data_IF_749978563122
#
_entry.id   IF_749978563122
#
_cell.length_a   1.000
_cell.length_b   1.000
_cell.length_c   1.000
_cell.angle_alpha   90.00
_cell.angle_beta   90.00
_cell.angle_gamma   90.00
#
_symmetry.space_group_name_H-M   'P 1'
#
loop_
_entity.id
_entity.type
_entity.pdbx_description
1 polymer ?
#
# COMPACT_ATOMS: atom_id res chain seq x y z
N UNK A 1 12.32 1.24 -6.57
CA UNK A 1 12.48 1.74 -5.02
C UNK A 1 10.77 2.59 -5.10
N UNK A 2 9.92 1.88 -4.03
CA UNK A 2 8.59 2.92 -3.72
C UNK A 2 9.36 4.13 -2.89
N UNK A 3 8.97 4.86 -2.82
CA UNK A 3 8.52 6.08 -1.66
C UNK A 3 7.56 6.06 -0.52
N UNK A 4 7.94 5.90 0.24
CA UNK A 4 6.34 5.98 1.52
C UNK A 4 6.68 7.21 1.78
N UNK A 5 5.88 7.92 2.24
CA UNK A 5 5.31 8.72 2.79
C UNK A 5 4.45 8.41 4.22
N UNK A 6 5.49 8.92 5.45
CA UNK A 6 4.90 8.32 6.76
C UNK A 6 5.16 9.40 7.63
N UNK A 7 4.58 10.96 7.04
CA UNK A 7 4.01 12.18 7.73
C UNK A 7 2.24 12.48 7.18
N UNK A 8 1.33 12.78 8.30
CA UNK A 8 0.03 12.75 8.06
C UNK A 8 -0.18 14.38 8.05
N UNK A 9 0.94 15.56 7.42
CA UNK A 9 0.99 16.59 6.96
C UNK A 9 -0.15 16.71 6.29
N UNK A 10 -1.37 17.71 6.21
CA UNK A 10 -2.45 18.27 5.19
C UNK A 10 -1.60 19.02 3.95
N UNK A 11 -0.60 19.02 4.01
CA UNK A 11 0.36 20.26 2.56
C UNK A 11 0.98 18.72 1.97
N UNK A 12 1.01 17.83 2.57
CA UNK A 12 1.72 16.41 1.33
C UNK A 12 0.51 16.05 0.60
N UNK A 13 -0.67 15.98 0.87
CA UNK A 13 -1.65 15.74 -0.17
C UNK A 13 -1.79 16.63 -1.25
N UNK A 14 -1.48 18.24 -1.16
CA UNK A 14 -1.44 19.11 -2.04
C UNK A 14 -0.29 19.29 -3.15
N UNK A 15 0.71 19.14 -2.44
CA UNK A 15 2.22 18.99 -3.34
C UNK A 15 2.39 17.94 -3.71
N UNK A 16 1.38 16.62 -3.71
CA UNK A 16 1.57 15.25 -4.60
C UNK A 16 0.52 15.49 -5.77
N UNK A 17 -0.16 15.94 -5.21
CA UNK A 17 -1.54 16.96 -6.41
C UNK A 17 -0.95 17.46 -7.31
N UNK A 18 -0.43 18.32 -7.04
CA UNK A 18 0.46 19.84 -7.62
C UNK A 18 1.62 18.87 -8.51
N UNK A 19 2.41 17.85 -8.15
CA UNK A 19 3.48 17.07 -9.27
C UNK A 19 2.39 15.96 -10.13
N UNK A 20 0.87 16.26 -10.08
CA UNK A 20 0.81 15.19 -11.20
C UNK A 20 -0.04 14.04 -10.98
N UNK A 21 0.43 13.45 -9.43
CA UNK A 21 -0.07 12.32 -9.03
C UNK A 21 -1.17 12.06 -8.66
N UNK A 22 -1.97 11.20 -9.75
CA UNK A 22 -3.23 10.69 -9.21
C UNK A 22 -3.50 9.58 -8.24
N UNK A 23 -4.39 10.40 -7.14
CA UNK A 23 -4.98 9.14 -5.92
C UNK A 23 -5.80 8.18 -6.20
N UNK A 24 -5.09 6.66 -5.85
CA UNK A 24 -6.08 5.86 -5.81
C UNK A 24 -6.29 4.77 -4.33
N UNK A 25 -7.50 5.07 -3.96
CA UNK A 25 -7.99 4.81 -2.71
C UNK A 25 -8.01 3.14 -3.11
N UNK A 26 -7.16 2.52 -2.14
CA UNK A 26 -7.51 1.29 -2.65
C UNK A 26 -8.35 -0.05 -2.66
N UNK A 27 -8.99 0.26 -1.19
CA UNK A 27 -9.54 -0.70 -0.77
C UNK A 27 -10.83 -0.88 -1.18
N UNK A 28 -11.98 0.32 -1.41
CA UNK A 28 -12.85 0.16 -2.47
C UNK A 28 -13.03 -0.61 -3.41
N UNK A 29 -12.12 -0.55 -4.24
CA UNK A 29 -11.96 -1.04 -5.46
C UNK A 29 -11.24 -2.13 -5.62
N UNK A 30 -10.40 -2.50 -4.51
CA UNK A 30 -9.95 -4.02 -4.65
C UNK A 30 -11.23 -5.01 -3.82
N UNK A 31 -11.77 -4.44 -3.12
CA UNK A 31 -13.38 -4.79 -2.47
C UNK A 31 -14.18 -5.23 -3.58
N UNK A 32 -14.11 -4.69 -4.40
CA UNK A 32 -15.45 -4.79 -5.82
C UNK A 32 -14.71 -5.76 -6.83
N UNK A 33 -13.52 -6.04 -6.56
CA UNK A 33 -13.17 -7.30 -7.55
C UNK A 33 -13.10 -7.95 -7.19
N UNK A 34 -12.85 -8.46 -5.54
CA UNK A 34 -12.61 -9.28 -5.06
C UNK A 34 -13.66 -10.19 -4.83
N UNK A 35 -15.20 -9.36 -4.28
CA UNK A 35 -16.54 -9.63 -4.40
C UNK A 35 -16.46 -10.48 -5.93
N UNK A 36 -15.99 -10.26 -6.73
CA UNK A 36 -16.60 -11.38 -8.21
C UNK A 36 -15.80 -12.70 -8.30
N UNK A 37 -14.98 -12.75 -7.08
CA UNK A 37 -14.19 -14.35 -7.26
C UNK A 37 -15.07 -15.37 -5.75
N UNK A 38 -14.45 -16.49 -6.44
CA UNK A 38 -15.28 -17.56 -5.37
C UNK A 38 -14.74 -17.03 -4.01
N UNK A 39 -15.45 -16.71 -2.61
CA UNK A 39 -14.61 -16.71 -1.25
C UNK A 39 -13.53 -17.64 -0.97
N UNK A 40 -13.61 -18.73 -1.42
CA UNK A 40 -12.51 -20.05 -0.87
C UNK A 40 -10.77 -19.35 -1.43
N UNK A 41 -11.20 -18.77 -2.79
CA UNK A 41 -9.49 -18.24 -3.89
C UNK A 41 -9.32 -17.19 -3.56
N UNK A 42 -10.39 -16.37 -3.01
CA UNK A 42 -10.14 -14.79 -2.92
C UNK A 42 -8.61 -14.48 -2.20
N UNK A 43 -8.34 -15.09 -1.57
CA UNK A 43 -6.89 -14.19 -0.96
C UNK A 43 -5.90 -14.38 -1.57
N UNK A 44 -5.70 -15.63 -2.95
CA UNK A 44 -5.17 -16.23 -3.43
C UNK A 44 -4.67 -14.78 -4.92
N UNK A 45 -5.62 -14.20 -5.35
CA UNK A 45 -5.74 -13.14 -5.92
C UNK A 45 -6.02 -12.07 -5.80
N UNK A 46 -5.62 -11.39 -4.02
CA UNK A 46 -5.16 -10.37 -3.91
C UNK A 46 -3.80 -9.43 -4.55
N UNK A 47 -2.79 -10.01 -4.41
CA UNK A 47 -1.66 -9.14 -4.87
C UNK A 47 -1.99 -8.92 -6.59
N UNK A 48 -2.11 -9.88 -7.14
CA UNK A 48 -2.65 -9.57 -8.70
C UNK A 48 -3.82 -8.83 -8.91
N UNK A 49 -4.85 -9.24 -8.35
CA UNK A 49 -6.00 -7.88 -8.64
C UNK A 49 -5.09 -6.49 -8.26
N UNK A 50 -4.45 -6.11 -7.36
CA UNK A 50 -4.00 -5.02 -6.62
C UNK A 50 -2.79 -4.81 -7.97
N UNK A 51 -2.02 -5.66 -8.59
CA UNK A 51 -1.03 -5.50 -9.65
C UNK A 51 -1.66 -4.83 -10.68
N UNK A 52 -3.21 -5.40 -11.28
CA UNK A 52 -4.21 -4.87 -12.10
C UNK A 52 -4.28 -4.05 -12.11
N UNK A 53 -4.91 -3.40 -11.14
CA UNK A 53 -5.62 -2.09 -10.32
C UNK A 53 -4.39 -0.88 -11.04
N UNK A 54 -3.29 -1.08 -10.05
CA UNK A 54 -2.10 -0.40 -10.21
C UNK A 54 -1.79 -0.15 -11.79
N UNK A 55 -1.39 -1.42 -12.69
CA UNK A 55 -1.02 -1.28 -13.79
C UNK A 55 -2.24 -0.47 -14.93
N UNK A 56 -3.37 -0.35 -14.01
CA UNK A 56 -4.83 0.02 -14.85
C UNK A 56 -4.90 2.10 -15.21
N UNK A 57 -3.70 2.32 -14.27
CA UNK A 57 -3.71 3.42 -14.52
C UNK A 57 -2.06 4.42 -15.08
N UNK A 58 -3.02 5.07 -16.01
CA UNK A 58 -2.16 5.96 -16.48
C UNK A 58 -1.61 7.70 -15.82
N UNK A 59 -0.32 7.35 -15.33
CA UNK A 59 1.08 8.44 -14.90
C UNK A 59 1.03 8.24 -13.31
N UNK A 60 1.67 8.90 -12.61
CA UNK A 60 2.33 8.29 -11.39
C UNK A 60 0.57 8.53 -10.40
N UNK A 61 1.17 7.34 -9.72
CA UNK A 61 -0.30 7.24 -8.75
C UNK A 61 0.52 7.00 -7.40
N UNK A 62 -0.61 7.93 -6.63
CA UNK A 62 -0.44 8.20 -4.81
C UNK A 62 -1.14 7.25 -4.15
N UNK A 63 -0.93 6.13 -3.82
CA UNK A 63 -1.67 5.04 -3.43
C UNK A 63 -2.12 5.42 -1.72
N UNK A 64 -3.69 5.16 -1.04
CA UNK A 64 -4.24 5.74 -0.11
C UNK A 64 -5.10 4.54 0.33
N UNK A 65 -5.32 4.21 1.57
CA UNK A 65 -6.38 3.39 1.82
C UNK A 65 -6.66 1.90 1.23
N UNK A 66 -5.56 1.31 2.05
CA UNK A 66 -5.33 -0.02 1.61
C UNK A 66 -5.16 -0.88 2.59
N UNK A 67 -5.31 -0.22 4.26
CA UNK A 67 -5.87 -1.29 5.13
C UNK A 67 -5.84 -2.72 5.10
N UNK A 68 -6.70 -3.26 4.10
CA UNK A 68 -7.60 -4.51 4.17
C UNK A 68 -6.17 -5.45 3.59
N UNK A 69 -5.16 -4.73 3.07
CA UNK A 69 -3.67 -6.07 2.28
C UNK A 69 -3.48 -6.49 3.79
N UNK A 70 -3.75 -6.03 5.32
CA UNK A 70 -2.88 -6.42 6.47
C UNK A 70 -4.40 -7.43 6.95
N UNK A 71 -5.09 -8.05 6.29
CA UNK A 71 -6.17 -8.82 6.72
C UNK A 71 -5.15 -10.22 6.60
N UNK A 72 -5.04 -10.91 7.95
CA UNK A 72 -4.16 -12.52 8.12
C UNK A 72 -4.75 -13.04 6.71
N UNK A 73 -5.95 -13.21 6.58
CA UNK A 73 -6.38 -14.31 5.15
C UNK A 73 -5.20 -13.84 4.18
N UNK A 74 -5.30 -12.83 4.10
CA UNK A 74 -4.55 -12.36 2.67
C UNK A 74 -3.13 -12.81 2.38
N UNK A 75 -2.01 -13.33 3.86
CA UNK A 75 -0.88 -13.38 3.96
C UNK A 75 0.28 -12.68 3.04
N UNK A 76 -0.27 -11.06 2.90
CA UNK A 76 0.36 -10.41 1.86
C UNK A 76 1.80 -9.67 3.11
N UNK A 77 2.87 -9.86 2.08
CA UNK A 77 3.74 -9.15 2.65
C UNK A 77 3.93 -7.45 1.72
N UNK A 78 3.32 -6.50 3.07
CA UNK A 78 2.29 -5.37 2.19
C UNK A 78 4.05 -4.24 1.69
N UNK A 79 4.77 -4.84 2.61
CA UNK A 79 6.41 -3.53 1.62
C UNK A 79 6.49 -4.34 0.62
N UNK A 80 6.59 -5.65 0.42
CA UNK A 80 7.06 -6.53 -0.98
C UNK A 80 6.16 -5.96 -1.84
N UNK A 81 4.67 -6.03 -1.74
CA UNK A 81 4.08 -5.40 -2.91
C UNK A 81 4.34 -4.47 -3.24
N UNK A 82 4.36 -3.28 -2.36
CA UNK A 82 4.52 -1.79 -2.97
C UNK A 82 6.46 -1.88 -3.60
N UNK A 83 7.51 -2.61 -3.36
CA UNK A 83 8.08 -3.21 -4.47
C UNK A 83 7.74 -3.03 -5.49
N UNK A 84 6.71 -4.29 -5.54
CA UNK A 84 6.70 -4.55 -6.52
C UNK A 84 5.60 -4.10 -7.79
N UNK A 85 4.62 -3.14 -7.18
CA UNK A 85 4.26 -1.90 -7.51
C UNK A 85 5.21 -0.78 -8.41
N UNK A 86 6.61 -0.56 -7.24
CA UNK A 86 7.13 0.69 -8.02
C UNK A 86 7.98 0.34 -9.00
N UNK A 87 7.99 -0.91 -9.67
CA UNK A 87 8.51 -1.67 -11.15
C UNK A 87 7.68 -1.40 -11.81
N UNK A 88 6.57 -1.18 -11.30
CA UNK A 88 5.14 -1.05 -12.65
C UNK A 88 4.58 0.50 -12.81
N UNK A 89 4.85 1.20 -12.26
CA UNK A 89 4.31 2.66 -11.90
C UNK A 89 5.42 3.37 -10.97
N UNK A 90 5.23 4.26 -11.62
CA UNK A 90 5.83 5.52 -10.39
C UNK A 90 4.73 5.89 -9.61
N UNK A 91 5.52 5.34 -8.34
CA UNK A 91 4.01 5.02 -7.22
C UNK A 91 4.59 6.05 -5.98
N UNK A 92 3.41 6.74 -5.54
CA UNK A 92 4.08 7.25 -4.20
C UNK A 92 2.99 6.10 -2.89
N UNK A 93 3.14 5.83 -1.60
CA UNK A 93 2.67 5.37 -0.82
C UNK A 93 2.35 6.29 0.54
N UNK A 94 0.89 6.57 0.99
CA UNK A 94 1.00 7.01 2.47
C UNK A 94 0.86 6.01 3.44
N UNK A 95 1.90 6.10 3.72
CA UNK A 95 1.98 4.86 5.29
C UNK A 95 0.51 5.42 5.92
N UNK A 96 0.05 3.90 6.19
CA UNK A 96 -1.61 4.20 6.73
C UNK A 96 -1.21 3.87 8.58
N UNK A 97 0.31 3.56 9.10
CA UNK A 97 0.82 3.23 10.09
C UNK A 97 1.35 4.12 11.02
N UNK A 98 2.16 4.05 11.33
CA UNK A 98 3.44 4.97 12.09
C UNK A 98 4.87 4.62 11.70
N UNK A 99 5.95 5.23 11.37
CA UNK A 99 7.78 5.55 11.67
C UNK A 99 8.03 5.40 12.47
N UNK A 100 8.16 3.99 13.35
CA UNK A 100 9.01 4.29 14.80
C UNK A 100 10.29 3.26 15.03
N UNK A 101 11.05 4.31 14.89
CA UNK A 101 13.08 4.50 14.79
C UNK A 101 12.68 4.01 12.73
N UNK A 102 13.35 2.73 12.83
CA UNK A 102 13.19 2.06 11.66
C UNK A 102 12.48 1.17 11.06
N UNK A 103 11.03 0.89 12.09
CA UNK A 103 10.27 0.38 11.61
C UNK A 103 8.77 1.07 11.06
N UNK A 104 8.29 0.50 10.08
CA UNK A 104 7.34 0.58 9.68
C UNK A 104 6.33 0.24 10.20
N UNK A 105 4.96 0.46 11.19
CA UNK A 105 4.70 -0.37 12.38
C UNK A 105 3.11 -0.24 11.69
N UNK A 106 2.12 -1.00 11.62
CA UNK A 106 0.97 -0.74 11.77
C UNK A 106 0.01 -2.21 12.26
N UNK A 107 -1.04 -1.07 13.18
CA UNK A 107 -2.22 -1.69 13.99
C UNK A 107 -1.11 -1.70 15.34
N UNK A 108 -2.30 -2.60 16.70
CA UNK A 108 -1.23 -2.83 17.97
C UNK A 108 -1.31 -4.30 18.04
N UNK A 109 -0.12 -4.19 18.33
CA UNK A 109 0.67 -5.75 18.90
C UNK A 109 -0.32 -6.78 19.03
N UNK A 110 -1.40 -6.61 20.24
CA UNK A 110 -2.21 -7.78 20.42
C UNK A 110 -3.53 -7.69 19.01
N UNK A 111 -3.18 -6.98 17.83
CA UNK A 111 -4.13 -7.40 17.07
C UNK A 111 -3.92 -8.51 15.44
N UNK A 112 -4.55 -9.39 15.26
CA UNK A 112 -4.06 -10.32 14.23
C UNK A 112 -3.31 -9.96 12.83
N UNK A 113 -3.70 -8.57 12.72
CA UNK A 113 -3.21 -7.91 11.29
C UNK A 113 -2.30 -6.64 11.82
N UNK A 114 -1.70 -7.01 13.44
CA UNK A 114 -0.27 -6.02 13.92
C UNK A 114 0.90 -6.62 12.66
N UNK A 115 1.88 -5.68 11.92
CA UNK A 115 2.75 -5.76 11.29
C UNK A 115 3.65 -4.80 11.72
N UNK A 116 4.95 -4.91 11.75
CA UNK A 116 6.25 -4.50 11.94
C UNK A 116 7.34 -4.62 10.80
N UNK A 117 7.69 -4.00 10.07
CA UNK A 117 8.53 -4.00 9.15
C UNK A 117 9.83 -3.43 9.24
N UNK A 118 11.14 -3.30 9.53
CA UNK A 118 12.57 -3.53 9.10
C UNK A 118 12.61 -2.87 8.41
N UNK A 119 12.94 -1.60 7.58
CA UNK A 119 12.72 -0.39 6.38
C UNK A 119 14.17 -0.77 5.62
N UNK A 120 15.42 -1.24 6.35
CA UNK A 120 16.27 -2.01 5.87
C UNK A 120 16.28 -3.18 5.14
N UNK A 121 15.29 -4.11 5.43
CA UNK A 121 15.20 -5.27 4.82
C UNK A 121 14.19 -5.21 2.92
N UNK A 122 13.90 -4.22 2.68
CA UNK A 122 13.65 -3.53 1.86
C UNK A 122 14.08 -2.24 0.74
N UNK A 123 13.77 -2.28 -0.34
CA UNK A 123 13.71 -1.32 -1.13
C UNK A 123 13.14 -0.24 -1.14
N UNK A 124 12.90 0.47 -0.71
CA UNK A 124 11.79 1.42 -0.18
C UNK A 124 12.83 2.49 0.31
N UNK A 125 12.32 3.84 0.17
CA UNK A 125 12.52 5.43 0.95
C UNK A 125 11.84 5.74 1.87
N UNK A 126 11.64 5.79 2.96
CA UNK A 126 10.52 6.38 4.16
C UNK A 126 10.63 8.02 3.88
N UNK A 127 9.53 8.87 3.74
CA UNK A 127 10.11 10.08 3.67
C UNK A 127 9.47 10.62 5.10
N UNK A 128 9.85 11.56 5.76
CA UNK A 128 9.10 12.33 7.40
C UNK A 128 8.65 13.59 7.08
#
# INVERSE_FOLDING_TARGET
MAIVLCSSEPRLKKIIAEAGFKELSLNKILAEALVKKDTAIRPQFVADEVMKIVSSIQGPIFLTDYEMLFDPRYSIDVIRLFYELSRRAKIVIKWCGTLDDNHLVYATPAYSDFHSYNIHDYDITCVI
#
